data_IF_316347713228
#
_entry.id   IF_316347713228
#
_cell.length_a   1.000
_cell.length_b   1.000
_cell.length_c   1.000
_cell.angle_alpha   90.00
_cell.angle_beta   90.00
_cell.angle_gamma   90.00
#
_symmetry.space_group_name_H-M   'P 1'
#
loop_
_entity.id
_entity.type
_entity.pdbx_description
1 polymer ?
#
# COMPACT_ATOMS: atom_id res chain seq x y z
N UNK A 1 -18.80 -12.25 -11.77
CA UNK A 1 -18.12 -10.99 -10.99
C UNK A 1 -16.66 -11.65 -10.51
N UNK A 2 -15.16 -10.74 -11.09
CA UNK A 2 -14.30 -11.05 -10.89
C UNK A 2 -14.17 -10.50 -9.01
N UNK A 3 -13.92 -11.30 -8.21
CA UNK A 3 -13.55 -10.63 -6.82
C UNK A 3 -12.65 -9.87 -6.72
N UNK A 4 -12.04 -8.24 -6.43
CA UNK A 4 -10.94 -7.63 -6.38
C UNK A 4 -10.72 -7.51 -4.99
N UNK A 5 -9.86 -8.65 -4.39
CA UNK A 5 -9.14 -8.62 -2.73
C UNK A 5 -8.69 -6.92 -2.83
N UNK A 6 -8.72 -6.41 -1.53
CA UNK A 6 -8.76 -5.13 -1.51
C UNK A 6 -7.98 -4.95 0.51
N UNK A 7 -6.98 -4.47 0.57
CA UNK A 7 -6.41 -4.29 1.54
C UNK A 7 -5.85 -2.77 2.15
N UNK A 8 -6.19 -2.69 3.14
CA UNK A 8 -5.49 -1.68 4.13
C UNK A 8 -4.73 -1.66 4.85
N UNK A 9 -3.47 -1.05 4.85
CA UNK A 9 -2.16 -1.59 5.84
C UNK A 9 -2.40 0.27 6.78
N UNK A 10 -2.18 -0.38 8.18
CA UNK A 10 -2.31 0.63 9.49
C UNK A 10 -0.50 0.43 9.37
N UNK A 11 -0.17 1.41 9.03
CA UNK A 11 1.52 2.04 9.36
C UNK A 11 1.91 1.57 8.16
N UNK A 12 1.98 1.94 6.74
CA UNK A 12 2.13 1.46 5.25
C UNK A 12 3.58 1.45 5.08
N UNK A 13 3.94 2.70 5.75
CA UNK A 13 5.34 3.23 6.02
C UNK A 13 6.35 2.56 6.33
N UNK A 14 6.14 1.47 7.27
CA UNK A 14 7.22 0.44 8.20
C UNK A 14 8.07 -0.19 6.58
N UNK A 15 9.00 -0.63 7.32
CA UNK A 15 9.90 -1.81 6.34
C UNK A 15 9.12 -2.75 6.30
N UNK A 16 8.40 -3.32 6.36
CA UNK A 16 7.79 -5.00 6.38
C UNK A 16 6.50 -4.66 5.84
N UNK A 17 5.52 -3.53 6.02
CA UNK A 17 4.61 -3.71 5.53
C UNK A 17 4.71 -3.15 3.97
N UNK A 18 5.37 -2.07 3.83
CA UNK A 18 5.52 -1.51 2.52
C UNK A 18 5.80 -2.42 1.66
N UNK A 19 6.58 -3.50 1.87
CA UNK A 19 7.14 -4.50 0.90
C UNK A 19 5.62 -5.40 0.67
N UNK A 20 4.92 -5.55 1.32
CA UNK A 20 3.80 -6.34 1.35
C UNK A 20 2.80 -5.61 0.13
N UNK A 21 2.87 -4.36 1.31
CA UNK A 21 1.59 -2.92 -0.29
C UNK A 21 2.15 -3.07 -1.40
N UNK A 22 3.44 -3.29 -1.59
CA UNK A 22 4.20 -3.77 -3.13
C UNK A 22 3.64 -3.98 -3.49
N UNK A 23 4.10 -5.81 -3.20
CA UNK A 23 3.90 -7.24 -3.76
C UNK A 23 2.23 -7.08 -3.89
N UNK A 24 1.72 -6.54 -3.28
CA UNK A 24 -0.54 -7.66 -3.50
C UNK A 24 -0.93 -6.26 -4.27
N UNK A 25 -0.25 -4.85 -4.86
CA UNK A 25 -0.52 -4.23 -5.44
C UNK A 25 -0.30 -4.81 -6.91
N UNK A 26 1.30 -4.93 -7.15
CA UNK A 26 1.51 -5.30 -8.72
C UNK A 26 1.08 -7.02 -8.42
N UNK A 27 0.26 -7.68 -7.54
CA UNK A 27 -0.49 -8.91 -7.90
C UNK A 27 -1.58 -8.60 -8.39
N UNK A 28 -2.19 -7.34 -8.49
CA UNK A 28 -3.23 -6.47 -9.13
C UNK A 28 -4.64 -6.66 -8.06
N UNK A 29 -4.09 -7.07 -6.56
CA UNK A 29 -4.99 -6.21 -5.53
C UNK A 29 -5.31 -4.55 -5.80
N UNK A 30 -6.53 -4.47 -5.01
CA UNK A 30 -6.77 -3.06 -4.43
C UNK A 30 -5.86 -3.23 -3.14
N UNK A 31 -5.26 -2.10 -3.39
CA UNK A 31 -4.32 -1.58 -1.90
C UNK A 31 -4.49 -0.12 -1.09
N UNK A 32 -4.64 0.55 -0.21
CA UNK A 32 -4.20 1.79 0.42
C UNK A 32 -3.63 1.36 1.70
N UNK A 33 -3.53 1.94 2.61
CA UNK A 33 -2.84 2.34 4.10
C UNK A 33 -2.88 3.83 4.46
N UNK A 34 -2.25 3.61 5.68
CA UNK A 34 -2.14 5.02 6.53
C UNK A 34 -0.72 4.90 7.56
N UNK A 35 -0.30 6.17 7.33
CA UNK A 35 0.59 6.41 8.43
C UNK A 35 0.96 7.44 8.71
N UNK A 36 1.52 7.41 10.25
CA UNK A 36 1.60 8.84 10.83
C UNK A 36 2.52 10.02 10.28
N UNK A 37 3.53 9.64 9.55
CA UNK A 37 4.34 10.84 8.81
C UNK A 37 4.53 9.85 7.09
N UNK A 38 4.38 11.24 6.69
CA UNK A 38 4.87 10.59 5.07
C UNK A 38 6.57 11.26 4.84
N UNK A 39 7.03 10.22 4.07
CA UNK A 39 8.06 10.15 3.67
C UNK A 39 8.60 9.46 2.35
N UNK A 40 10.08 9.20 1.99
CA UNK A 40 10.04 8.23 1.13
C UNK A 40 9.39 7.33 0.66
N UNK A 41 9.05 6.15 1.37
CA UNK A 41 8.42 5.13 1.41
C UNK A 41 7.01 5.37 1.10
N UNK A 42 6.33 6.14 1.70
CA UNK A 42 4.76 6.68 1.45
C UNK A 42 4.61 7.39 0.18
N UNK A 43 5.61 8.37 -0.34
CA UNK A 43 5.51 8.64 -1.30
C UNK A 43 6.01 7.48 -2.55
N UNK A 44 6.87 6.86 -2.74
CA UNK A 44 6.71 5.42 -3.57
C UNK A 44 5.63 4.82 -3.69
N UNK A 45 5.33 4.21 -2.48
CA UNK A 45 3.84 3.55 -2.54
C UNK A 45 2.76 4.20 -2.92
N UNK A 46 2.35 5.60 -3.23
CA UNK A 46 1.34 6.37 -4.26
C UNK A 46 1.81 6.26 -5.68
N UNK A 47 3.47 6.53 -5.87
CA UNK A 47 3.48 6.12 -7.48
C UNK A 47 3.25 4.21 -7.58
N UNK A 48 3.46 4.12 -7.20
CA UNK A 48 2.82 2.01 -7.83
C UNK A 48 1.39 2.14 -7.55
N UNK A 49 0.24 2.89 -7.29
CA UNK A 49 -0.59 2.71 -6.81
C UNK A 49 -1.32 2.49 -5.95
N UNK A 50 -0.88 2.64 -4.73
CA UNK A 50 -1.13 2.70 -3.79
C UNK A 50 -1.67 4.04 -2.67
N UNK A 51 -2.99 4.15 -2.44
CA UNK A 51 -3.62 5.20 -2.03
C UNK A 51 -2.92 5.14 -0.17
N UNK A 52 -2.43 6.34 -0.15
CA UNK A 52 -2.37 6.61 1.45
C UNK A 52 -3.08 7.50 1.82
N UNK A 53 -2.84 7.98 3.29
CA UNK A 53 -4.07 8.25 3.95
C UNK A 53 -3.43 8.69 4.99
#
# INVERSE_FOLDING_TARGET
>A
MVNINSYHFIGVGGIGMSGLAELLVRQGSRVSGSDLARGAITDRLETLGVRVH
#
